data_IF_286369629309
#
_entry.id   IF_286369629309
#
_cell.length_a   1.000
_cell.length_b   1.000
_cell.length_c   1.000
_cell.angle_alpha   90.00
_cell.angle_beta   90.00
_cell.angle_gamma   90.00
#
_symmetry.space_group_name_H-M   'P 1'
#
loop_
_entity.id
_entity.type
_entity.pdbx_description
1 polymer ?
#
# COMPACT_ATOMS: atom_id res chain seq x y z
N UNK A 1 20.01 -37.18 62.22
CA UNK A 1 18.87 -37.82 61.74
C UNK A 1 18.42 -36.92 60.17
N UNK A 2 18.90 -37.71 59.99
CA UNK A 2 19.28 -37.81 57.98
C UNK A 2 18.04 -37.39 57.34
N UNK A 3 17.51 -36.61 56.45
CA UNK A 3 16.72 -36.63 55.56
C UNK A 3 17.19 -36.21 54.28
N UNK A 4 17.19 -36.50 53.44
CA UNK A 4 17.76 -36.69 52.34
C UNK A 4 16.96 -35.32 50.83
N UNK A 5 17.85 -35.19 49.86
CA UNK A 5 17.39 -34.17 49.34
C UNK A 5 17.25 -35.32 47.78
N UNK A 6 16.44 -35.06 47.29
CA UNK A 6 15.49 -35.32 46.03
C UNK A 6 15.84 -34.42 44.80
N UNK A 7 16.33 -35.02 43.92
CA UNK A 7 16.58 -33.98 42.44
C UNK A 7 15.05 -33.68 42.06
N UNK A 8 14.73 -32.86 41.53
CA UNK A 8 13.65 -32.27 39.90
C UNK A 8 14.70 -32.07 39.05
N UNK A 9 14.67 -32.71 37.96
CA UNK A 9 15.13 -32.46 37.01
C UNK A 9 14.34 -32.41 35.69
N UNK A 10 14.18 -31.31 35.09
CA UNK A 10 13.44 -30.54 33.96
C UNK A 10 13.32 -31.85 32.84
N UNK A 11 12.66 -32.45 32.03
CA UNK A 11 11.97 -33.41 31.30
C UNK A 11 11.79 -32.10 29.85
N UNK A 12 12.94 -32.69 29.15
CA UNK A 12 13.29 -32.57 27.82
C UNK A 12 11.89 -32.62 26.70
N UNK A 13 11.31 -32.25 26.59
CA UNK A 13 10.60 -32.60 25.41
C UNK A 13 10.97 -31.52 23.75
N UNK A 14 11.74 -32.69 23.70
CA UNK A 14 11.88 -32.52 21.89
C UNK A 14 10.84 -32.61 21.48
N UNK A 15 10.27 -31.26 20.56
CA UNK A 15 9.14 -31.42 19.17
C UNK A 15 9.47 -32.19 18.47
N UNK A 16 9.66 -32.88 17.93
CA UNK A 16 9.52 -33.72 16.49
C UNK A 16 9.06 -32.56 15.39
N UNK A 17 9.94 -31.97 15.08
CA UNK A 17 9.45 -31.35 13.76
C UNK A 17 8.97 -31.85 12.85
N UNK A 18 8.13 -32.02 11.95
CA UNK A 18 7.34 -32.64 11.19
C UNK A 18 7.46 -31.65 10.04
N UNK A 19 8.07 -32.12 8.45
CA UNK A 19 8.12 -31.31 7.84
C UNK A 19 6.85 -31.64 7.11
N UNK A 20 6.23 -30.54 7.15
CA UNK A 20 5.04 -30.63 5.99
C UNK A 20 5.19 -29.20 4.91
N UNK A 21 5.20 -29.99 3.47
CA UNK A 21 4.82 -29.26 2.47
C UNK A 21 4.92 -27.75 2.03
N UNK A 22 5.57 -26.99 1.76
CA UNK A 22 5.04 -25.14 1.95
C UNK A 22 3.68 -24.91 0.95
N UNK A 23 3.31 -24.53 1.57
CA UNK A 23 2.12 -23.91 1.42
C UNK A 23 2.27 -22.77 1.72
N UNK A 24 2.25 -21.76 0.49
CA UNK A 24 2.59 -20.22 1.52
C UNK A 24 1.55 -19.02 1.86
N UNK A 25 1.52 -19.21 3.23
CA UNK A 25 0.84 -18.53 4.08
C UNK A 25 2.00 -18.45 5.49
N UNK A 26 2.39 -17.08 5.22
CA UNK A 26 3.26 -16.86 6.32
C UNK A 26 2.19 -15.96 7.02
N UNK A 27 2.19 -16.34 8.56
CA UNK A 27 1.84 -15.46 9.47
C UNK A 27 2.72 -14.87 10.35
N UNK A 28 2.76 -13.80 9.97
CA UNK A 28 4.11 -12.80 10.85
C UNK A 28 3.49 -12.90 11.92
N UNK A 29 3.78 -13.68 13.40
CA UNK A 29 3.29 -13.51 14.01
C UNK A 29 4.77 -13.70 14.83
N UNK A 30 5.61 -12.54 15.53
CA UNK A 30 5.65 -12.49 16.90
C UNK A 30 6.29 -11.41 17.38
N UNK A 31 5.67 -10.40 18.63
CA UNK A 31 5.88 -9.91 19.91
C UNK A 31 6.55 -8.70 19.54
N UNK A 32 6.10 -7.33 19.11
CA UNK A 32 5.95 -6.14 20.21
C UNK A 32 4.45 -5.18 20.74
N UNK A 33 3.77 -5.64 21.45
CA UNK A 33 2.57 -5.48 21.82
C UNK A 33 2.67 -4.24 21.61
N UNK A 34 2.40 -3.47 20.28
CA UNK A 34 1.63 -2.01 19.99
C UNK A 34 0.40 -2.47 19.69
N UNK A 35 -0.10 -1.82 19.85
CA UNK A 35 -1.98 -1.94 19.33
C UNK A 35 -1.66 -2.40 18.00
N UNK A 36 -1.45 -3.66 17.68
CA UNK A 36 -0.80 -4.37 16.21
C UNK A 36 -2.07 -4.56 15.58
N UNK A 37 -2.07 -4.55 14.75
CA UNK A 37 -3.49 -5.28 13.58
C UNK A 37 -2.30 -6.32 13.38
N UNK A 38 -3.75 -6.97 12.64
CA UNK A 38 -2.99 -8.50 11.76
C UNK A 38 -3.29 -8.27 10.10
N UNK A 39 -1.54 -7.82 9.46
CA UNK A 39 -1.28 -7.91 8.36
C UNK A 39 -1.08 -9.22 7.73
N UNK A 40 -1.58 -9.55 6.24
CA UNK A 40 -1.30 -10.49 5.77
C UNK A 40 -1.52 -10.36 3.93
N UNK A 41 -0.07 -10.54 3.42
CA UNK A 41 0.33 -10.12 2.17
C UNK A 41 0.22 -11.35 1.66
N UNK A 42 -0.48 -11.26 0.35
CA UNK A 42 -0.36 -13.02 -0.50
C UNK A 42 0.41 -12.51 -1.74
N UNK A 43 0.88 -13.31 -1.95
CA UNK A 43 1.99 -13.85 -3.27
C UNK A 43 0.65 -14.26 -4.30
N UNK A 44 0.40 -13.18 -5.30
CA UNK A 44 -0.43 -13.87 -6.31
C UNK A 44 0.89 -14.48 -8.07
N UNK A 45 -0.23 -14.94 -8.37
CA UNK A 45 0.56 -15.19 -9.68
C UNK A 45 0.99 -14.17 -10.84
N UNK A 46 0.14 -13.44 -10.55
CA UNK A 46 0.21 -11.84 -11.34
C UNK A 46 0.97 -10.99 -10.52
N UNK A 47 2.83 -11.20 -11.14
CA UNK A 47 3.45 -10.39 -10.59
C UNK A 47 3.71 -8.84 -10.37
N UNK A 48 2.48 -8.39 -11.01
CA UNK A 48 2.30 -6.65 -10.83
C UNK A 48 0.72 -6.50 -10.27
N UNK A 49 0.24 -7.54 -9.26
CA UNK A 49 -0.46 -7.51 -8.60
C UNK A 49 -0.38 -8.11 -7.32
N UNK A 50 -0.39 -6.82 -6.02
CA UNK A 50 -0.14 -7.54 -4.65
C UNK A 50 -1.85 -7.42 -3.98
N UNK A 51 -1.80 -8.96 -3.03
CA UNK A 51 -3.30 -8.85 -2.28
C UNK A 51 -2.83 -8.52 -1.00
N UNK A 52 -3.48 -8.09 0.04
CA UNK A 52 -3.34 -7.64 1.24
C UNK A 52 -4.91 -7.69 2.29
N UNK A 53 -4.66 -8.37 3.28
CA UNK A 53 -5.69 -8.39 4.58
C UNK A 53 -5.02 -7.67 5.21
N UNK A 54 -6.14 -6.47 6.26
CA UNK A 54 -5.39 -5.95 7.59
C UNK A 54 -6.94 -6.10 8.76
N UNK A 55 -5.92 -6.20 9.43
CA UNK A 55 -7.36 -5.41 10.53
C UNK A 55 -6.56 -5.14 11.70
N UNK A 56 -6.89 -3.61 11.94
CA UNK A 56 -6.08 -2.97 12.82
C UNK A 56 -6.84 -1.77 13.39
N UNK A 57 -7.00 -1.24 14.46
CA UNK A 57 -6.90 0.53 14.96
C UNK A 57 -6.16 1.16 14.84
N UNK A 58 -4.92 1.17 14.09
CA UNK A 58 -3.79 1.35 13.60
C UNK A 58 -4.11 2.81 12.87
N UNK A 59 -3.99 4.42 12.81
CA UNK A 59 -4.01 5.61 12.04
C UNK A 59 -2.85 5.56 10.97
N UNK A 60 -3.35 5.18 9.75
CA UNK A 60 -2.31 5.76 8.43
C UNK A 60 -2.22 7.35 8.49
N UNK A 61 -0.79 7.87 8.66
CA UNK A 61 -0.74 9.27 8.59
C UNK A 61 -1.15 9.73 7.17
N UNK A 62 -1.13 10.97 6.40
CA UNK A 62 -1.04 11.07 5.28
C UNK A 62 0.22 10.91 4.89
N UNK A 63 -0.30 9.81 3.31
CA UNK A 63 1.09 8.93 2.39
C UNK A 63 0.17 8.77 1.41
N UNK A 64 1.27 8.27 0.18
CA UNK A 64 0.99 8.09 -1.03
C UNK A 64 1.46 6.80 -1.66
N UNK A 65 0.73 6.06 -2.69
CA UNK A 65 0.97 4.49 -3.15
C UNK A 65 1.35 4.78 -4.68
N UNK A 66 2.71 4.29 -4.94
CA UNK A 66 2.63 4.50 -6.32
C UNK A 66 1.85 3.36 -7.58
N UNK A 67 0.75 2.82 -7.02
CA UNK A 67 -0.16 1.56 -7.38
C UNK A 67 -1.55 2.21 -7.16
N UNK A 68 -2.55 1.36 -8.10
CA UNK A 68 -4.01 1.47 -7.84
C UNK A 68 -3.75 0.94 -6.89
N UNK A 69 -5.39 0.99 -6.18
CA UNK A 69 -5.82 0.44 -4.72
C UNK A 69 -7.26 0.14 -5.15
N UNK A 70 -7.83 -1.20 -4.89
CA UNK A 70 -9.00 -1.40 -5.12
C UNK A 70 -9.18 -2.16 -3.86
N UNK A 71 -10.05 -1.94 -2.93
CA UNK A 71 -10.44 -2.88 -1.67
C UNK A 71 -12.03 -2.69 -0.98
N UNK A 72 -11.94 -3.93 -0.27
CA UNK A 72 -13.39 -4.26 0.28
C UNK A 72 -13.27 -3.80 2.10
N UNK A 73 -14.10 -3.15 2.55
CA UNK A 73 -13.87 -2.81 3.87
C UNK A 73 -14.68 -4.15 4.38
N UNK A 74 -14.40 -4.82 5.07
CA UNK A 74 -14.69 -5.85 5.58
C UNK A 74 -15.49 -6.04 7.00
N UNK A 75 -14.78 -5.22 7.66
CA UNK A 75 -15.68 -5.15 9.02
C UNK A 75 -15.13 -3.96 10.06
N UNK A 76 -15.89 -3.13 10.39
CA UNK A 76 -15.72 -1.55 11.39
C UNK A 76 -16.10 -0.62 10.21
N UNK A 77 -15.57 0.89 10.40
CA UNK A 77 -15.44 1.61 9.77
C UNK A 77 -14.13 2.28 9.55
N UNK A 78 -14.17 3.13 8.34
CA UNK A 78 -13.08 4.14 8.08
C UNK A 78 -13.31 5.38 7.89
N UNK A 79 -12.82 6.46 8.37
CA UNK A 79 -12.68 7.87 7.50
C UNK A 79 -10.96 7.95 7.68
N UNK A 80 -10.90 8.70 5.95
CA UNK A 80 -9.72 8.76 5.12
C UNK A 80 -10.09 10.35 4.21
N UNK A 81 -9.25 11.25 4.59
CA UNK A 81 -8.67 11.91 3.69
C UNK A 81 -8.60 11.65 2.14
N UNK A 82 -8.97 12.18 1.09
CA UNK A 82 -8.79 11.17 -0.50
C UNK A 82 -8.46 12.73 -0.91
N UNK A 83 -8.05 12.79 -2.42
CA UNK A 83 -8.13 14.11 -3.54
C UNK A 83 -9.66 14.82 -3.38
N UNK A 84 -10.49 13.69 -3.16
CA UNK A 84 -11.70 14.45 -3.22
C UNK A 84 -12.12 15.02 -1.93
N UNK A 85 -11.74 14.94 -0.87
CA UNK A 85 -11.89 15.57 0.17
C UNK A 85 -12.08 14.63 1.53
N UNK A 86 -12.68 14.83 2.48
CA UNK A 86 -12.19 13.80 3.74
C UNK A 86 -14.23 12.59 3.18
N UNK A 87 -13.74 11.29 2.95
CA UNK A 87 -14.95 10.41 3.45
C UNK A 87 -14.53 9.10 4.19
N UNK A 88 -15.75 8.81 4.26
CA UNK A 88 -16.33 7.41 5.33
C UNK A 88 -16.68 6.44 4.49
N UNK A 89 -15.92 5.10 4.70
CA UNK A 89 -16.36 3.73 4.23
C UNK A 89 -16.49 2.91 5.18
N UNK A 90 -18.03 1.99 5.06
CA UNK A 90 -18.05 1.29 6.18
C UNK A 90 -18.18 -0.10 5.83
N UNK A 91 -18.47 -1.20 6.31
CA UNK A 91 -18.54 -2.76 5.72
C UNK A 91 -19.21 -2.82 4.92
N UNK A 92 -19.15 -3.31 4.04
CA UNK A 92 -19.38 -3.97 2.72
C UNK A 92 -19.46 -2.28 1.67
N UNK A 93 -18.63 -1.39 1.78
CA UNK A 93 -17.66 -0.31 0.56
C UNK A 93 -16.75 -0.85 0.00
N UNK A 94 -16.84 -0.33 -1.27
CA UNK A 94 -15.63 -0.81 -1.92
C UNK A 94 -14.47 0.88 -1.75
N UNK A 95 -13.27 0.69 -1.56
CA UNK A 95 -12.59 1.88 -1.38
C UNK A 95 -11.60 1.50 -2.60
N UNK A 96 -11.12 3.02 -2.88
CA UNK A 96 -10.31 3.09 -4.29
C UNK A 96 -9.09 3.85 -3.91
N UNK A 97 -7.96 3.71 -4.77
CA UNK A 97 -6.79 4.99 -4.75
C UNK A 97 -6.37 4.97 -5.99
N UNK A 98 -5.94 6.20 -6.16
CA UNK A 98 -5.31 6.56 -7.19
C UNK A 98 -3.33 6.69 -6.94
N UNK A 99 -2.92 6.55 -8.06
CA UNK A 99 -1.30 6.55 -7.70
C UNK A 99 -1.08 7.65 -7.17
N UNK A 100 -0.14 8.10 -6.67
CA UNK A 100 0.18 9.39 -5.75
C UNK A 100 -0.90 10.14 -5.11
N UNK A 101 -1.97 9.58 -5.16
CA UNK A 101 -2.57 10.18 -4.50
C UNK A 101 -2.06 10.42 -2.93
N UNK A 102 -2.82 11.88 -2.28
CA UNK A 102 -2.42 12.08 -1.01
C UNK A 102 -3.83 11.18 -0.05
N UNK A 103 -3.51 10.80 1.03
CA UNK A 103 -4.39 9.60 1.77
C UNK A 103 -4.06 9.48 2.89
N UNK A 104 -4.88 9.37 3.75
CA UNK A 104 -5.10 8.64 5.20
C UNK A 104 -5.79 7.89 5.57
N UNK A 105 -5.73 7.16 6.58
CA UNK A 105 -6.85 6.30 7.07
C UNK A 105 -7.19 6.45 8.69
N UNK A 106 -8.14 6.71 9.39
CA UNK A 106 -8.32 5.99 10.55
C UNK A 106 -9.49 5.27 11.08
N UNK A 107 -9.43 4.58 11.37
CA UNK A 107 -10.80 3.77 11.87
C UNK A 107 -11.57 4.37 12.65
N UNK A 108 -12.92 4.44 12.43
CA UNK A 108 -13.81 5.22 13.23
C UNK A 108 -14.50 4.23 14.39
N UNK A 109 -14.03 4.29 15.40
CA UNK A 109 -14.38 3.00 16.78
C UNK A 109 -12.85 2.25 16.88
N UNK A 110 -12.74 0.93 16.97
CA UNK A 110 -11.66 0.61 18.28
C UNK A 110 -11.15 0.58 16.91
N UNK A 111 -11.28 -0.62 15.70
CA UNK A 111 -11.13 -1.10 14.62
C UNK A 111 -11.64 -1.21 13.13
N UNK A 112 -10.87 -1.54 11.84
CA UNK A 112 -11.10 -2.00 11.14
C UNK A 112 -10.97 -3.29 10.44
N UNK A 113 -11.39 -3.79 9.68
CA UNK A 113 -10.80 -5.05 8.47
C UNK A 113 -11.27 -4.59 7.04
N UNK A 114 -9.69 -4.54 6.43
CA UNK A 114 -10.23 -4.64 4.94
C UNK A 114 -9.24 -5.63 4.22
N UNK A 115 -9.97 -5.84 2.89
CA UNK A 115 -8.66 -6.65 1.83
C UNK A 115 -8.72 -6.13 0.30
N UNK A 116 -7.63 -5.68 0.23
CA UNK A 116 -7.31 -4.90 -0.76
C UNK A 116 -6.43 -5.34 -2.27
N UNK A 117 -6.42 -4.90 -3.38
CA UNK A 117 -5.80 -5.42 -4.53
C UNK A 117 -5.04 -4.12 -4.73
N UNK A 118 -3.78 -4.26 -5.12
CA UNK A 118 -3.14 -3.22 -5.20
C UNK A 118 -2.22 -3.89 -6.74
N UNK A 119 -2.00 -2.44 -7.37
CA UNK A 119 -2.15 -2.86 -9.02
C UNK A 119 -1.06 -1.88 -9.69
N UNK A 120 0.17 -2.43 -10.46
CA UNK A 120 0.73 -1.61 -11.22
C UNK A 120 0.36 -0.79 -12.09
N UNK A 121 0.44 0.09 -12.43
CA UNK A 121 -0.33 1.21 -13.30
C UNK A 121 -0.40 0.95 -15.00
N UNK A 122 0.74 -0.20 -15.27
CA UNK A 122 0.70 -1.08 -16.35
C UNK A 122 -0.72 -1.95 -16.28
N UNK A 123 -0.65 -2.30 -15.75
CA UNK A 123 -2.28 -3.37 -15.33
C UNK A 123 -3.29 -2.96 -15.89
N UNK A 124 -3.65 -1.59 -15.10
CA UNK A 124 -5.06 -0.84 -15.39
C UNK A 124 -4.71 -0.64 -16.65
N UNK A 125 -3.37 0.30 -17.10
CA UNK A 125 -3.82 0.96 -18.49
C UNK A 125 -3.72 -0.27 -19.72
N UNK A 126 -3.31 -1.59 -19.33
CA UNK A 126 -3.91 -2.55 -20.73
C UNK A 126 -5.10 -3.20 -20.10
N UNK A 127 -5.66 -3.24 -18.76
CA UNK A 127 -6.62 -3.84 -19.11
C UNK A 127 -8.18 -2.69 -19.63
N UNK A 128 -7.37 -1.40 -19.51
CA UNK A 128 -8.50 -0.16 -20.19
C UNK A 128 -8.41 0.22 -21.80
N UNK A 129 -7.01 -0.84 -22.15
CA UNK A 129 -7.11 -0.42 -23.58
C UNK A 129 -8.03 -1.80 -24.58
N UNK A 130 -8.25 -3.15 -23.31
CA UNK A 130 -8.78 -3.96 -24.05
C UNK A 130 -10.72 -3.33 -23.88
N UNK A 131 -10.53 -2.12 -23.09
CA UNK A 131 -12.34 -2.21 -22.62
C UNK A 131 -12.50 -1.03 -23.66
N UNK A 132 -11.63 -0.24 -24.18
CA UNK A 132 -11.87 1.32 -23.88
C UNK A 132 -11.15 1.78 -25.66
N UNK A 133 -11.45 0.60 -26.64
CA UNK A 133 -10.86 0.84 -27.64
C UNK A 133 -10.06 2.09 -28.30
N UNK A 134 -9.07 2.25 -27.03
CA UNK A 134 -7.77 3.35 -27.61
C UNK A 134 -7.87 4.62 -27.18
N UNK A 135 -9.11 4.98 -26.50
CA UNK A 135 -9.21 6.23 -25.79
C UNK A 135 -8.29 6.30 -24.63
N UNK A 136 -7.05 7.05 -24.62
CA UNK A 136 -6.14 6.94 -23.90
C UNK A 136 -5.76 8.77 -22.86
N UNK A 137 -7.05 8.77 -21.99
CA UNK A 137 -7.06 9.81 -20.98
C UNK A 137 -5.98 9.74 -19.64
N UNK A 138 -5.82 10.67 -19.00
CA UNK A 138 -5.19 10.07 -17.65
C UNK A 138 -6.30 9.04 -17.16
N UNK A 139 -5.76 7.61 -16.36
CA UNK A 139 -6.35 6.93 -15.76
C UNK A 139 -6.51 7.09 -14.44
N UNK A 140 -7.84 7.33 -13.82
CA UNK A 140 -8.02 7.76 -12.40
C UNK A 140 -9.55 6.58 -12.12
N UNK A 141 -9.22 6.70 -10.89
CA UNK A 141 -10.83 5.71 -9.81
C UNK A 141 -11.09 7.25 -9.90
N UNK A 142 -12.73 7.10 -10.50
CA UNK A 142 -13.86 8.46 -10.45
C UNK A 142 -13.92 8.34 -8.88
N UNK A 143 -14.05 7.36 -8.11
CA UNK A 143 -14.75 7.68 -7.00
C UNK A 143 -13.81 6.92 -5.69
N UNK A 144 -13.57 7.33 -4.35
CA UNK A 144 -12.92 6.89 -3.84
C UNK A 144 -13.31 5.77 -2.65
N UNK A 145 -14.68 6.19 -2.27
CA UNK A 145 -16.01 5.20 -1.67
C UNK A 145 -17.15 4.90 -2.92
N UNK A 146 -17.31 3.05 -3.03
CA UNK A 146 -18.40 3.16 -4.01
C UNK A 146 -19.39 1.73 -3.38
N UNK A 147 -20.55 2.09 -3.40
CA UNK A 147 -21.41 1.68 -2.77
C UNK A 147 -22.49 0.75 -3.60
N UNK A 148 -21.85 -0.79 -4.39
CA UNK A 148 -22.68 -1.41 -5.44
C UNK A 148 -22.12 -2.77 -4.80
N UNK A 149 -23.23 -3.44 -4.38
CA UNK A 149 -23.50 -4.65 -3.90
C UNK A 149 -23.06 -6.05 -5.05
N UNK A 150 -23.02 -5.72 -6.56
CA UNK A 150 -22.58 -6.33 -7.87
C UNK A 150 -20.97 -6.35 -7.25
N UNK A 151 -20.35 -5.09 -7.31
CA UNK A 151 -18.95 -5.04 -7.47
C UNK A 151 -18.18 -5.60 -6.06
N UNK A 152 -19.13 -5.57 -5.00
CA UNK A 152 -18.50 -6.33 -3.79
C UNK A 152 -18.71 -7.84 -4.29
N UNK A 153 -19.74 -8.19 -4.60
CA UNK A 153 -19.56 -9.85 -5.22
C UNK A 153 -18.17 -10.11 -5.89
N UNK A 154 -18.45 -9.20 -6.73
CA UNK A 154 -17.08 -9.39 -7.97
C UNK A 154 -16.13 -9.51 -7.50
N UNK A 155 -15.41 -8.41 -6.29
CA UNK A 155 -14.13 -8.52 -5.50
C UNK A 155 -14.39 -9.57 -4.87
N UNK A 156 -15.29 -9.93 -4.22
CA UNK A 156 -15.31 -11.58 -2.94
C UNK A 156 -14.67 -12.60 -3.69
N UNK A 157 -15.55 -12.76 -4.85
CA UNK A 157 -14.96 -13.88 -6.00
C UNK A 157 -13.81 -13.73 -6.82
N UNK A 158 -13.27 -12.64 -6.61
CA UNK A 158 -12.20 -11.97 -7.14
C UNK A 158 -10.43 -12.50 -6.20
N UNK A 159 -10.90 -12.05 -5.03
CA UNK A 159 -9.82 -11.76 -4.05
C UNK A 159 -8.90 -13.42 -3.97
N UNK A 160 -10.09 -13.97 -2.96
CA UNK A 160 -9.28 -15.69 -2.69
C UNK A 160 -8.60 -16.26 -4.47
N UNK A 161 -8.78 -16.11 -5.66
CA UNK A 161 -8.40 -16.84 -6.65
C UNK A 161 -7.09 -15.96 -6.80
N UNK A 162 -7.43 -14.43 -6.48
CA UNK A 162 -5.43 -13.79 -6.32
C UNK A 162 -4.54 -14.44 -5.13
N UNK A 163 -5.09 -14.42 -4.18
CA UNK A 163 -4.90 -14.59 -3.28
C UNK A 163 -4.54 -16.30 -2.46
N UNK A 164 -4.41 -17.08 -3.33
CA UNK A 164 -4.10 -18.68 -3.81
C UNK A 164 -3.14 -18.94 -4.98
N UNK A 165 -2.69 -19.87 -5.08
CA UNK A 165 -2.52 -20.53 -6.25
C UNK A 165 -3.16 -21.08 -6.68
N UNK A 166 -3.78 -20.36 -7.89
CA UNK A 166 -4.91 -20.77 -8.84
C UNK A 166 -4.77 -21.74 -9.77
N UNK A 167 -5.11 -22.90 -10.00
CA UNK A 167 -4.77 -23.99 -11.10
C UNK A 167 -5.51 -23.10 -12.48
N UNK A 168 -4.34 -23.64 -13.32
CA UNK A 168 -4.96 -23.23 -14.25
C UNK A 168 -6.05 -23.06 -14.99
N UNK A 169 -7.05 -23.91 -14.79
CA UNK A 169 -8.41 -23.98 -14.95
C UNK A 169 -9.08 -22.67 -14.57
N UNK A 170 -8.44 -21.87 -13.63
CA UNK A 170 -8.75 -20.49 -13.04
C UNK A 170 -8.36 -19.42 -13.63
N UNK A 171 -7.25 -19.64 -14.45
CA UNK A 171 -7.25 -18.32 -15.31
C UNK A 171 -8.39 -17.75 -16.21
N UNK A 172 -9.11 -17.97 -17.11
CA UNK A 172 -9.86 -17.49 -17.15
C UNK A 172 -10.98 -16.75 -16.65
N UNK A 173 -11.42 -17.36 -15.83
CA UNK A 173 -12.52 -16.91 -14.60
C UNK A 173 -11.87 -15.90 -13.92
N UNK A 174 -10.54 -15.83 -13.45
CA UNK A 174 -9.58 -14.66 -13.10
C UNK A 174 -9.72 -12.98 -13.70
N UNK A 175 -8.98 -13.94 -14.63
CA UNK A 175 -9.30 -12.79 -16.07
C UNK A 175 -10.41 -11.67 -16.17
N UNK A 176 -11.70 -12.67 -16.39
CA UNK A 176 -12.87 -12.11 -16.63
C UNK A 176 -13.39 -11.08 -15.41
N UNK A 177 -13.04 -11.57 -14.03
CA UNK A 177 -13.71 -10.92 -12.88
C UNK A 177 -12.90 -10.02 -12.30
N UNK A 178 -11.07 -9.81 -12.92
CA UNK A 178 -10.52 -8.60 -13.07
C UNK A 178 -11.04 -7.75 -14.01
N UNK A 179 -10.97 -7.67 -15.06
CA UNK A 179 -11.85 -7.21 -16.18
C UNK A 179 -13.04 -6.33 -15.61
N UNK A 180 -13.91 -7.45 -15.59
CA UNK A 180 -14.98 -6.88 -14.70
C UNK A 180 -15.14 -5.64 -13.70
N UNK A 181 -14.09 -6.25 -12.89
CA UNK A 181 -13.74 -5.55 -11.51
C UNK A 181 -13.20 -4.03 -11.87
N UNK A 182 -12.46 -3.85 -12.28
CA UNK A 182 -11.84 -2.11 -13.04
C UNK A 182 -12.71 -1.76 -14.19
N UNK A 183 -13.38 -2.26 -14.89
CA UNK A 183 -14.55 -1.97 -15.73
C UNK A 183 -15.35 -1.23 -15.00
N UNK A 184 -15.91 -1.84 -14.15
CA UNK A 184 -17.04 -1.87 -12.64
C UNK A 184 -16.45 -0.32 -12.02
N UNK A 185 -15.63 -0.39 -11.53
CA UNK A 185 -14.68 0.72 -10.66
C UNK A 185 -14.55 1.94 -11.27
N UNK A 186 -14.46 1.84 -12.92
CA UNK A 186 -13.78 2.97 -13.70
C UNK A 186 -15.71 3.68 -14.30
N UNK A 187 -16.63 2.95 -14.08
CA UNK A 187 -17.94 3.26 -14.46
C UNK A 187 -18.75 4.20 -13.55
N UNK A 188 -18.06 4.08 -11.95
CA UNK A 188 -18.41 4.49 -10.71
C UNK A 188 -18.47 6.09 -10.41
N UNK A 189 -19.56 6.88 -10.90
CA UNK A 189 -18.93 8.16 -10.71
C UNK A 189 -18.45 8.67 -12.06
N UNK A 190 -18.64 9.06 -13.46
CA UNK A 190 -18.49 9.47 -14.83
C UNK A 190 -18.82 11.44 -14.41
N UNK A 191 -18.06 11.80 -13.52
CA UNK A 191 -18.08 13.15 -13.26
C UNK A 191 -16.68 13.61 -13.19
N UNK A 192 -16.24 14.16 -14.54
CA UNK A 192 -14.52 14.21 -15.09
C UNK A 192 -13.74 14.23 -14.50
N UNK A 193 -12.33 14.25 -14.48
CA UNK A 193 -11.34 14.51 -13.74
C UNK A 193 -11.32 15.73 -13.35
N UNK A 194 -10.92 15.99 -12.30
CA UNK A 194 -10.64 17.35 -11.18
C UNK A 194 -9.23 17.35 -11.76
N UNK A 195 -9.13 18.11 -12.79
CA UNK A 195 -7.54 18.68 -13.36
C UNK A 195 -7.16 19.38 -12.09
N UNK A 196 -6.79 19.26 -11.21
CA UNK A 196 -6.25 20.22 -9.87
C UNK A 196 -4.69 20.49 -10.91
N UNK A 197 -4.82 21.79 -11.54
CA UNK A 197 -3.16 21.77 -12.31
C UNK A 197 -2.56 22.15 -11.62
N UNK A 198 -1.45 20.91 -11.69
CA UNK A 198 -0.25 21.44 -10.66
C UNK A 198 0.56 22.92 -11.83
N UNK A 199 1.11 23.92 -10.74
CA UNK A 199 1.42 24.70 -11.67
C UNK A 199 3.04 24.28 -12.13
N UNK A 200 3.62 24.51 -13.34
CA UNK A 200 4.45 23.43 -13.90
C UNK A 200 5.70 24.37 -13.25
N UNK A 201 6.16 25.49 -12.56
CA UNK A 201 7.27 25.14 -11.32
C UNK A 201 7.36 24.35 -10.55
N UNK A 202 6.27 24.02 -9.62
CA UNK A 202 6.15 23.27 -9.08
C UNK A 202 5.73 21.46 -9.44
N UNK A 203 5.73 21.07 -10.68
CA UNK A 203 6.20 20.23 -11.33
C UNK A 203 7.12 20.10 -11.88
N UNK A 204 7.99 20.41 -12.22
CA UNK A 204 9.57 20.41 -11.78
C UNK A 204 10.21 20.33 -10.73
N UNK A 205 9.96 21.52 -9.44
CA UNK A 205 10.48 20.29 -8.24
C UNK A 205 10.26 19.07 -8.12
N UNK A 206 9.10 18.44 -8.48
CA UNK A 206 8.26 17.23 -8.16
C UNK A 206 8.90 16.40 -9.10
N UNK A 207 9.75 16.67 -10.32
CA UNK A 207 9.92 15.38 -11.20
C UNK A 207 10.88 15.69 -10.17
N UNK A 208 12.54 16.68 -9.99
CA UNK A 208 13.39 16.45 -9.24
C UNK A 208 13.39 15.72 -8.22
N UNK A 209 12.35 15.51 -7.27
CA UNK A 209 12.36 14.53 -6.20
C UNK A 209 11.92 13.29 -7.12
N UNK A 210 11.19 12.89 -7.92
CA UNK A 210 10.91 11.76 -8.30
C UNK A 210 11.72 11.04 -9.26
N UNK A 211 12.75 11.38 -9.82
CA UNK A 211 13.66 11.76 -10.70
C UNK A 211 14.92 10.80 -9.74
N UNK A 212 14.85 10.95 -9.05
CA UNK A 212 16.04 10.70 -7.88
C UNK A 212 16.04 10.95 -6.34
N UNK A 213 14.85 10.37 -5.40
CA UNK A 213 14.83 10.78 -4.24
C UNK A 213 15.76 10.39 -3.27
N UNK A 214 17.02 9.58 -3.80
CA UNK A 214 18.14 9.28 -2.88
C UNK A 214 18.91 10.52 -3.14
N UNK A 215 18.83 11.82 -4.04
CA UNK A 215 19.44 12.86 -3.71
C UNK A 215 19.70 13.38 -2.43
N UNK A 216 20.61 14.42 -2.01
CA UNK A 216 20.48 15.04 -1.00
C UNK A 216 20.01 16.16 -1.30
N UNK A 217 18.56 16.42 -1.86
CA UNK A 217 17.88 17.87 -2.31
C UNK A 217 17.77 18.63 -0.89
N UNK A 218 17.85 19.99 -1.29
CA UNK A 218 17.58 20.92 -0.04
C UNK A 218 16.53 22.07 -0.68
N UNK A 219 15.59 22.35 0.48
CA UNK A 219 14.32 22.86 0.33
C UNK A 219 15.07 24.51 -0.46
N UNK A 220 16.55 24.90 -0.61
CA UNK A 220 16.66 26.06 -1.61
C UNK A 220 17.01 25.61 -2.86
N UNK A 221 17.14 24.46 -3.38
CA UNK A 221 17.19 24.58 -4.35
C UNK A 221 16.05 23.79 -5.35
N UNK A 222 15.29 23.42 -4.18
CA UNK A 222 13.77 22.81 -5.24
C UNK A 222 13.24 24.45 -5.23
N UNK A 223 13.84 25.77 -4.28
CA UNK A 223 12.61 26.83 -4.53
C UNK A 223 13.20 27.60 -5.66
N UNK A 224 14.53 27.53 -5.88
CA UNK A 224 15.00 28.24 -7.00
C UNK A 224 14.89 27.35 -8.36
N UNK A 225 14.94 26.59 -8.61
CA UNK A 225 13.99 25.74 -9.52
C UNK A 225 12.76 26.59 -9.80
N UNK A 226 11.90 26.67 -8.90
CA UNK A 226 10.86 27.03 -9.13
C UNK A 226 10.51 28.73 -9.36
N UNK A 227 11.50 29.63 -9.02
CA UNK A 227 11.44 31.32 -9.01
C UNK A 227 10.93 31.55 -7.79
N UNK A 228 10.95 30.94 -6.92
CA UNK A 228 10.63 31.20 -5.14
C UNK A 228 10.73 31.05 -4.20
N UNK A 229 10.61 32.19 -3.32
CA UNK A 229 11.36 32.10 -2.28
C UNK A 229 10.96 30.60 -1.50
N UNK A 230 11.77 30.27 -0.21
CA UNK A 230 11.77 29.23 0.36
C UNK A 230 10.07 29.30 1.31
N UNK A 231 9.23 30.08 1.46
CA UNK A 231 8.16 30.49 1.91
C UNK A 231 6.47 30.17 0.84
N UNK A 232 6.76 30.64 -0.13
CA UNK A 232 6.56 30.80 -1.20
C UNK A 232 6.29 28.98 -1.53
N UNK A 233 7.33 28.09 -2.01
CA UNK A 233 7.66 27.23 -2.64
C UNK A 233 6.75 26.57 -1.08
N UNK A 234 6.85 26.61 -0.33
CA UNK A 234 6.68 25.03 0.84
C UNK A 234 5.06 25.84 0.93
N UNK A 235 4.35 27.00 0.63
CA UNK A 235 3.17 26.89 0.43
C UNK A 235 2.68 26.45 -0.99
N UNK A 236 3.07 26.23 -2.12
CA UNK A 236 2.90 25.79 -3.27
C UNK A 236 3.21 24.71 -3.67
N UNK A 237 3.77 23.83 -2.95
CA UNK A 237 4.08 22.57 -3.25
C UNK A 237 3.21 21.99 -2.09
N UNK A 238 3.10 22.73 -1.05
CA UNK A 238 1.81 21.61 -0.11
C UNK A 238 0.64 21.66 -0.67
N UNK A 239 0.45 23.04 -1.27
CA UNK A 239 -1.16 23.19 -1.38
C UNK A 239 -1.53 22.32 -3.20
N UNK A 240 -0.39 22.18 -3.81
CA UNK A 240 -0.41 21.38 -4.98
C UNK A 240 -0.28 19.87 -5.07
N UNK A 241 0.67 19.61 -3.68
CA UNK A 241 0.88 18.20 -3.89
C UNK A 241 0.06 17.30 -2.36
N UNK A 242 -0.60 18.10 -1.49
CA UNK A 242 -1.25 17.65 -0.07
C UNK A 242 -0.21 17.40 1.11
N UNK A 243 1.17 17.60 0.38
CA UNK A 243 2.52 17.30 1.21
C UNK A 243 3.56 18.12 1.63
N UNK A 244 4.19 18.19 2.69
CA UNK A 244 5.25 18.98 1.98
C UNK A 244 6.42 19.04 1.32
N UNK A 245 7.38 19.28 1.08
CA UNK A 245 8.48 18.47 -0.14
C UNK A 245 9.29 17.45 0.92
N UNK A 246 9.71 17.50 2.27
CA UNK A 246 10.29 16.90 2.57
C UNK A 246 9.32 15.39 3.06
N UNK A 247 8.09 15.76 3.16
CA UNK A 247 7.11 14.88 3.54
C UNK A 247 6.86 14.15 2.17
N UNK A 248 7.17 14.67 1.27
CA UNK A 248 7.02 14.01 -0.45
C UNK A 248 8.25 13.12 -0.45
N UNK A 249 9.60 13.84 -0.46
CA UNK A 249 10.92 13.25 -0.85
C UNK A 249 10.57 12.03 0.30
N UNK A 250 10.18 11.84 1.43
CA UNK A 250 10.08 10.84 2.41
C UNK A 250 9.37 9.83 1.68
N UNK A 251 8.19 10.01 1.43
CA UNK A 251 7.39 8.99 0.44
C UNK A 251 7.92 8.69 -0.60
N UNK A 252 8.75 8.72 -1.48
CA UNK A 252 8.85 8.39 -2.17
C UNK A 252 10.21 7.45 -2.29
N UNK A 253 11.41 8.13 -1.04
CA UNK A 253 12.31 6.78 -0.89
C UNK A 253 11.68 5.96 0.09
N UNK A 254 10.52 5.71 0.65
CA UNK A 254 9.78 4.65 1.33
C UNK A 254 8.96 3.74 0.26
N UNK A 255 8.88 4.14 -1.22
CA UNK A 255 8.23 3.52 -2.37
C UNK A 255 9.50 3.11 -2.46
N UNK A 256 10.32 3.68 -2.69
CA UNK A 256 11.58 2.91 -3.62
C UNK A 256 12.25 1.53 -2.75
N UNK A 257 12.30 1.92 -1.35
CA UNK A 257 12.48 1.13 -0.40
C UNK A 257 11.82 -0.25 -0.45
N UNK A 258 10.25 -0.36 -0.90
CA UNK A 258 9.08 -0.94 -1.23
C UNK A 258 9.83 -2.26 -2.16
N UNK A 259 9.99 -1.31 -3.28
CA UNK A 259 10.52 -1.78 -4.43
C UNK A 259 11.64 -2.73 -4.50
N UNK A 260 12.73 -2.10 -3.48
CA UNK A 260 13.97 -2.91 -3.94
C UNK A 260 14.25 -4.10 -2.67
N UNK A 261 13.26 -4.29 -1.65
CA UNK A 261 12.82 -5.19 -0.54
C UNK A 261 11.89 -6.26 -1.56
N UNK A 262 11.12 -5.45 -1.99
CA UNK A 262 10.19 -6.90 -2.97
C UNK A 262 11.63 -7.56 -4.17
N UNK A 263 12.51 -7.45 -4.48
CA UNK A 263 13.33 -7.86 -5.04
C UNK A 263 14.25 -8.54 -5.00
N UNK A 264 14.46 -8.42 -3.31
CA UNK A 264 15.06 -9.61 -2.34
C UNK A 264 16.55 -8.60 -2.21
N UNK A 265 16.67 -6.97 -2.33
CA UNK A 265 17.65 -6.47 -1.97
C UNK A 265 18.24 -6.10 -0.08
N UNK A 266 18.98 -6.40 0.54
CA UNK A 266 19.07 -6.83 1.86
C UNK A 266 18.77 -5.54 2.55
N UNK A 267 18.21 -5.38 3.86
CA UNK A 267 17.51 -4.46 3.87
C UNK A 267 18.12 -3.33 4.49
N UNK A 268 19.73 -3.20 4.75
CA UNK A 268 20.78 -1.98 4.96
C UNK A 268 21.04 -1.72 3.59
N UNK A 269 21.51 -2.42 3.04
CA UNK A 269 21.59 -1.69 1.51
C UNK A 269 20.38 -0.78 0.95
N UNK A 270 19.53 -1.51 1.06
CA UNK A 270 17.83 -0.34 0.68
C UNK A 270 17.93 0.69 1.49
N UNK A 271 18.20 0.64 2.53
CA UNK A 271 18.14 2.45 3.14
C UNK A 271 19.44 3.15 3.00
N UNK A 272 19.94 2.21 2.53
CA UNK A 272 21.40 3.46 1.96
C UNK A 272 21.07 3.98 0.44
N UNK A 273 21.02 3.06 -0.30
CA UNK A 273 20.41 3.20 -1.97
C UNK A 273 19.05 3.98 -1.94
N UNK A 274 18.20 4.30 -0.74
CA UNK A 274 17.06 5.39 -0.74
C UNK A 274 17.41 6.63 -0.12
N UNK A 275 18.64 6.72 0.51
CA UNK A 275 19.50 8.45 0.86
C UNK A 275 18.51 8.08 2.42
N UNK A 276 18.61 7.21 3.16
CA UNK A 276 18.14 6.85 5.14
C UNK A 276 19.05 7.08 5.31
N UNK A 277 19.33 7.73 6.97
CA UNK A 277 20.09 8.05 7.45
C UNK A 277 20.71 6.80 7.74
N UNK A 278 20.01 5.80 8.25
CA UNK A 278 19.99 4.58 8.62
C UNK A 278 18.93 3.65 8.53
N UNK A 279 19.01 1.90 8.28
CA UNK A 279 18.28 1.47 8.27
C UNK A 279 16.70 1.41 9.75
N UNK A 280 17.33 2.09 10.64
CA UNK A 280 16.11 2.25 11.45
C UNK A 280 15.19 3.23 11.46
N UNK A 281 15.56 4.39 11.09
CA UNK A 281 14.84 5.49 10.33
C UNK A 281 14.03 4.88 9.31
N UNK A 282 14.81 4.14 8.25
CA UNK A 282 13.91 3.48 7.14
C UNK A 282 12.54 2.69 7.84
N UNK A 283 13.42 1.82 8.63
CA UNK A 283 11.96 0.80 9.50
C UNK A 283 10.89 1.41 10.25
N UNK A 284 11.54 2.29 10.66
CA UNK A 284 10.07 3.41 11.22
C UNK A 284 9.13 4.01 10.38
N UNK A 285 9.73 4.88 9.29
CA UNK A 285 9.05 5.12 8.04
C UNK A 285 8.08 4.42 7.92
N UNK A 286 8.77 2.83 7.07
CA UNK A 286 8.26 1.47 7.02
C UNK A 286 7.07 1.44 7.30
N UNK A 287 7.49 0.90 8.66
CA UNK A 287 5.91 0.39 9.61
C UNK A 287 5.12 1.60 9.84
N UNK A 288 5.34 2.89 9.84
CA UNK A 288 4.52 3.75 9.46
C UNK A 288 3.37 3.99 8.87
N UNK A 289 3.45 3.70 7.20
CA UNK A 289 3.15 3.59 5.89
C UNK A 289 2.54 2.33 5.63
N UNK A 290 3.27 1.31 5.99
CA UNK A 290 2.84 0.35 5.58
C UNK A 290 1.88 -0.34 6.89
N UNK A 291 2.01 -0.41 7.53
CA UNK A 291 1.77 -1.29 9.04
C UNK A 291 2.48 -2.06 9.46
N UNK A 292 3.61 -3.21 8.59
CA UNK A 292 4.33 -4.02 9.07
C UNK A 292 6.20 -3.73 8.89
N UNK A 293 7.03 -4.21 9.45
CA UNK A 293 8.27 -4.21 9.26
C UNK A 293 8.76 -4.85 7.94
N UNK A 294 9.54 -3.47 7.74
CA UNK A 294 10.74 -3.96 6.30
C UNK A 294 10.99 -5.70 5.77
N UNK A 295 11.32 -6.15 7.17
CA UNK A 295 11.41 -7.64 7.40
C UNK A 295 10.34 -8.53 7.08
N UNK A 296 9.15 -8.12 7.60
CA UNK A 296 8.13 -9.19 7.58
C UNK A 296 7.34 -8.73 5.98
N UNK A 297 8.11 -7.47 5.38
CA UNK A 297 7.37 -7.48 3.75
C UNK A 297 8.32 -8.69 2.83
N UNK A 298 9.60 -8.54 3.34
CA UNK A 298 10.77 -9.18 2.36
C UNK A 298 10.04 -10.82 2.84
N UNK A 299 9.69 -11.24 3.59
CA UNK A 299 9.65 -12.15 3.58
C UNK A 299 8.01 -12.86 3.43
N UNK A 300 7.14 -11.92 3.04
CA UNK A 300 6.17 -11.86 1.78
C UNK A 300 6.14 -12.11 0.43
N UNK A 301 7.17 -11.29 0.10
CA UNK A 301 7.55 -11.39 -1.22
C UNK A 301 8.53 -12.41 -1.25
#
# INVERSE_FOLDING_TARGET
>A
MIVSNRDCQPSRHRAKLRQHPRQGCYLVGDATRMRSGQFRIFRTQLASIEAVKAETGHSFPKHTHDQFGIGLVEAGAQASLSGRGMVQAEAGDIISVNPNEVHDGMPVGDSRAWSMLYFDPRVIADLLKDIGEGRMGAVEFPSPVIRNAELVATFRALFPLLARKSAPQDALLQDGLLLSLVAAVMSEGAQGPRDIAVPAAIGRARELIDDDPAAPLTLAELADVCGLSHFQFLRAFSKATGLTPHAYLLQRRIQEARRLIAVGTPLAEVAFACGFADQSHMTRLFVRNFGLSPGAYAAAC
#
